data_IF_540161760986
#
_entry.id   IF_540161760986
#
_cell.length_a   1.000
_cell.length_b   1.000
_cell.length_c   1.000
_cell.angle_alpha   90.00
_cell.angle_beta   90.00
_cell.angle_gamma   90.00
#
_symmetry.space_group_name_H-M   'P 1'
#
loop_
_entity.id
_entity.type
_entity.pdbx_description
1 polymer ?
#
# COMPACT_ATOMS: atom_id res chain seq x y z
N UNK A 1 26.31 3.91 0.67
CA UNK A 1 26.14 4.99 0.60
C UNK A 1 25.42 5.22 1.74
N UNK A 2 25.41 6.35 3.08
CA UNK A 2 23.90 6.10 3.52
C UNK A 2 22.97 7.12 3.32
N UNK A 3 21.60 6.54 3.34
CA UNK A 3 20.39 7.09 2.81
C UNK A 3 20.00 7.63 4.38
N UNK A 4 19.76 7.36 5.40
CA UNK A 4 20.00 8.07 6.74
C UNK A 4 21.07 8.87 7.08
N UNK A 5 20.50 10.45 7.64
CA UNK A 5 21.39 11.26 8.34
C UNK A 5 22.42 10.08 9.31
N UNK A 6 23.49 10.38 9.52
CA UNK A 6 24.66 10.06 10.47
C UNK A 6 23.92 9.90 11.84
N UNK A 7 23.16 10.31 12.91
CA UNK A 7 22.25 10.29 14.54
C UNK A 7 21.74 9.32 14.01
N UNK A 8 21.75 7.75 13.63
CA UNK A 8 20.36 7.13 14.04
C UNK A 8 20.58 6.27 14.74
N UNK A 9 21.54 6.74 16.86
CA UNK A 9 21.74 6.39 17.39
C UNK A 9 20.87 5.61 18.47
N UNK A 10 19.68 6.71 18.27
CA UNK A 10 18.24 6.79 19.03
C UNK A 10 16.80 5.87 18.09
N UNK A 11 17.22 5.76 16.83
CA UNK A 11 16.18 4.83 16.13
C UNK A 11 15.59 3.27 16.48
N UNK A 12 16.57 2.77 16.99
CA UNK A 12 16.09 1.38 17.54
C UNK A 12 15.43 1.71 18.52
N UNK A 13 15.67 2.67 20.06
CA UNK A 13 14.84 2.96 20.38
C UNK A 13 13.40 3.78 20.64
N UNK A 14 13.55 4.45 19.61
CA UNK A 14 12.08 5.32 18.71
C UNK A 14 10.99 3.70 18.74
N UNK A 15 11.64 2.70 17.70
CA UNK A 15 11.12 1.59 17.28
C UNK A 15 10.58 0.83 18.37
N UNK A 16 11.08 0.24 19.30
CA UNK A 16 10.39 -0.10 20.38
C UNK A 16 9.36 -0.24 21.33
N UNK A 17 9.55 1.76 21.35
CA UNK A 17 8.84 2.22 21.75
C UNK A 17 7.21 2.34 21.37
N UNK A 18 7.30 2.44 19.46
CA UNK A 18 5.84 2.73 18.92
C UNK A 18 5.48 1.14 18.54
N UNK A 19 6.57 0.37 18.27
CA UNK A 19 6.34 -1.45 17.74
C UNK A 19 5.22 -1.94 18.38
N UNK A 20 5.52 -2.07 19.55
CA UNK A 20 4.45 -2.59 20.68
C UNK A 20 3.20 -2.54 20.71
N UNK A 21 2.84 -1.45 21.09
CA UNK A 21 1.33 -0.72 20.50
C UNK A 21 1.22 -1.48 19.17
N UNK A 22 1.71 -0.79 18.81
CA UNK A 22 1.34 -0.80 16.75
C UNK A 22 0.98 -2.55 16.10
N UNK A 23 1.41 -3.79 16.70
CA UNK A 23 1.29 -4.65 16.88
C UNK A 23 0.21 -5.55 17.43
N UNK A 24 0.15 -5.05 18.56
CA UNK A 24 -1.15 -5.31 19.08
C UNK A 24 -2.42 -4.49 18.39
N UNK A 25 -2.75 -3.43 18.06
CA UNK A 25 -3.47 -2.78 17.70
C UNK A 25 -3.77 -3.67 16.26
N UNK A 26 -2.67 -3.91 14.94
CA UNK A 26 -2.43 -4.85 13.86
C UNK A 26 -3.46 -6.33 14.02
N UNK A 27 -2.90 -6.69 15.13
CA UNK A 27 -3.68 -8.00 15.68
C UNK A 27 -5.17 -8.03 15.79
N UNK A 28 -5.45 -6.94 16.68
CA UNK A 28 -6.64 -6.84 16.58
C UNK A 28 -7.88 -6.53 15.41
N UNK A 29 -6.96 -5.70 14.67
CA UNK A 29 -7.79 -5.35 13.56
C UNK A 29 -8.10 -6.31 12.75
N UNK A 30 -7.19 -7.20 12.58
CA UNK A 30 -6.70 -8.28 11.42
C UNK A 30 -8.04 -9.32 12.18
N UNK A 31 -7.87 -9.49 13.35
CA UNK A 31 -8.76 -10.67 13.97
C UNK A 31 -10.35 -10.29 13.99
N UNK A 32 -10.42 -8.73 14.02
CA UNK A 32 -11.97 -8.20 14.15
C UNK A 32 -12.43 -8.31 12.37
N UNK A 33 -11.70 -8.60 11.53
CA UNK A 33 -12.21 -8.04 10.38
C UNK A 33 -12.21 -9.38 9.89
N UNK A 34 -11.14 -10.70 10.21
CA UNK A 34 -11.48 -11.82 9.71
C UNK A 34 -12.82 -12.98 10.87
N UNK A 35 -13.40 -12.59 12.07
CA UNK A 35 -14.61 -12.77 12.61
C UNK A 35 -15.71 -11.99 12.19
N UNK A 36 -15.33 -10.81 11.16
CA UNK A 36 -17.12 -10.25 10.40
C UNK A 36 -16.87 -11.03 9.16
N UNK A 37 -15.67 -11.51 8.26
CA UNK A 37 -15.61 -11.70 6.96
C UNK A 37 -16.33 -12.68 7.25
N UNK A 38 -16.23 -13.96 8.13
CA UNK A 38 -17.03 -14.68 8.19
C UNK A 38 -18.68 -14.91 8.54
N UNK A 39 -18.85 -13.80 8.69
CA UNK A 39 -20.17 -13.80 8.26
C UNK A 39 -21.04 -12.96 7.39
N UNK A 40 -19.91 -12.68 6.35
CA UNK A 40 -20.66 -12.16 4.82
C UNK A 40 -20.07 -13.56 4.27
N UNK A 41 -21.19 -13.56 3.12
CA UNK A 41 -20.72 -14.14 1.86
C UNK A 41 -19.75 -13.89 0.85
N UNK A 42 -20.08 -12.64 0.56
CA UNK A 42 -19.09 -11.51 -0.20
C UNK A 42 -17.71 -11.82 0.12
N UNK A 43 -17.66 -11.22 1.23
CA UNK A 43 -16.10 -11.11 2.12
C UNK A 43 -15.71 -12.78 2.02
N UNK A 44 -15.99 -13.94 2.21
CA UNK A 44 -15.70 -14.73 2.39
C UNK A 44 -15.22 -15.69 1.22
N UNK A 45 -15.90 -15.16 0.19
CA UNK A 45 -15.29 -15.26 -1.35
C UNK A 45 -13.81 -15.11 -1.58
N UNK A 46 -12.98 -13.90 -0.94
CA UNK A 46 -12.11 -12.94 -1.75
C UNK A 46 -11.15 -13.54 -0.22
N UNK A 47 -11.05 -14.24 1.17
CA UNK A 47 -10.23 -14.61 2.00
C UNK A 47 -10.64 -15.92 2.78
N UNK A 48 -8.81 -16.13 3.41
CA UNK A 48 -9.31 -17.63 4.26
C UNK A 48 -10.00 -17.86 5.26
N UNK A 49 -10.95 -19.25 4.60
CA UNK A 49 -11.88 -19.34 6.24
C UNK A 49 -11.21 -19.14 7.71
N UNK A 50 -11.77 -18.79 8.11
CA UNK A 50 -11.06 -18.21 9.74
C UNK A 50 -11.98 -19.21 10.33
N UNK A 51 -11.67 -20.17 11.25
CA UNK A 51 -12.07 -21.27 12.26
C UNK A 51 -12.14 -20.56 13.50
N UNK A 52 -11.20 -19.35 13.87
CA UNK A 52 -10.80 -19.06 15.39
C UNK A 52 -10.67 -17.21 14.77
N UNK A 53 -11.23 -16.43 15.73
CA UNK A 53 -10.40 -14.95 14.93
C UNK A 53 -10.69 -14.36 16.42
N UNK A 54 -10.05 -13.71 17.46
CA UNK A 54 -10.14 -13.47 18.63
C UNK A 54 -8.99 -12.36 18.70
N UNK A 55 -9.14 -11.22 18.57
CA UNK A 55 -7.96 -10.09 19.19
C UNK A 55 -7.17 -9.92 20.49
N UNK A 56 -7.49 -11.10 21.33
CA UNK A 56 -6.34 -11.56 22.17
C UNK A 56 -6.20 -12.46 22.62
N UNK A 57 -6.06 -13.96 21.47
CA UNK A 57 -5.29 -14.75 21.33
C UNK A 57 -4.33 -15.04 19.95
N UNK A 58 -5.32 -15.95 19.35
CA UNK A 58 -4.63 -16.21 17.57
C UNK A 58 -5.78 -16.60 16.61
N UNK A 59 -5.31 -15.87 15.43
CA UNK A 59 -6.50 -16.05 14.17
C UNK A 59 -6.04 -17.54 13.49
N UNK A 60 -6.96 -18.34 13.87
CA UNK A 60 -6.74 -20.07 13.04
C UNK A 60 -7.28 -19.67 11.73
N UNK A 61 -6.57 -20.00 10.76
CA UNK A 61 -6.90 -19.73 8.80
C UNK A 61 -7.44 -21.00 8.53
N UNK A 62 -8.38 -21.73 7.54
CA UNK A 62 -7.69 -22.89 6.59
C UNK A 62 -6.21 -22.73 5.54
N UNK A 63 -5.51 -23.80 5.72
CA UNK A 63 -4.55 -24.01 4.93
C UNK A 63 -5.11 -24.65 3.66
N UNK A 64 -4.64 -23.73 2.58
CA UNK A 64 -4.63 -24.18 1.33
C UNK A 64 -3.51 -23.93 0.53
N UNK A 65 -2.80 -24.59 1.22
CA UNK A 65 -1.54 -25.38 0.61
C UNK A 65 -2.49 -26.40 -0.62
N UNK A 66 -3.10 -26.97 0.11
CA UNK A 66 -3.34 -28.20 -0.59
C UNK A 66 -4.63 -27.94 -1.48
N UNK A 67 -5.12 -26.59 -1.58
CA UNK A 67 -6.41 -26.04 -2.05
C UNK A 67 -5.05 -25.69 -3.53
N UNK A 68 -4.15 -25.36 -4.14
CA UNK A 68 -3.68 -25.13 -5.37
C UNK A 68 -3.08 -23.41 -4.82
N UNK A 69 -3.82 -22.82 -3.79
CA UNK A 69 -2.97 -21.48 -3.50
C UNK A 69 -1.85 -21.22 -2.59
N UNK A 70 -1.27 -20.44 -3.71
CA UNK A 70 -0.06 -20.21 -3.15
C UNK A 70 0.26 -18.45 -2.98
N UNK A 71 1.00 -17.92 -2.05
CA UNK A 71 1.53 -17.00 -1.87
C UNK A 71 2.12 -16.25 -3.30
N UNK A 72 1.76 -15.29 -3.32
CA UNK A 72 2.43 -14.77 -4.58
C UNK A 72 3.90 -13.61 -4.36
N UNK A 73 4.79 -14.52 -3.28
CA UNK A 73 5.66 -14.00 -2.35
C UNK A 73 6.90 -12.83 -3.20
N UNK A 74 6.90 -11.96 -2.67
CA UNK A 74 8.39 -11.48 -3.23
C UNK A 74 9.43 -12.03 -2.76
N UNK A 75 9.25 -13.11 -1.87
CA UNK A 75 10.02 -13.98 -1.55
C UNK A 75 10.46 -15.21 -2.38
N UNK A 76 10.17 -15.40 -3.53
CA UNK A 76 9.75 -16.52 -4.09
C UNK A 76 9.83 -16.57 -5.39
N UNK A 77 10.91 -15.48 -6.53
CA UNK A 77 10.75 -14.98 -7.51
C UNK A 77 12.27 -14.20 -7.74
N UNK A 78 13.23 -13.95 -8.41
CA UNK A 78 14.44 -13.68 -7.94
C UNK A 78 13.93 -12.39 -8.79
N UNK A 79 14.05 -11.68 -7.25
CA UNK A 79 13.68 -9.82 -6.93
C UNK A 79 14.47 -9.45 -8.05
N UNK A 80 15.96 -9.95 -8.36
CA UNK A 80 16.81 -9.24 -9.15
C UNK A 80 16.56 -8.82 -10.95
N UNK A 81 14.98 -9.71 -10.91
CA UNK A 81 14.35 -9.37 -12.24
C UNK A 81 12.69 -8.81 -11.82
N UNK A 82 12.40 -9.79 -10.48
CA UNK A 82 10.69 -9.37 -10.02
C UNK A 82 9.77 -10.15 -10.94
N UNK A 83 9.09 -10.99 -10.33
CA UNK A 83 7.72 -11.47 -11.15
C UNK A 83 7.03 -10.18 -11.52
N UNK A 84 7.14 -10.26 -13.09
CA UNK A 84 5.86 -9.60 -14.11
C UNK A 84 4.69 -10.07 -13.21
N UNK A 85 3.95 -9.93 -12.44
CA UNK A 85 2.62 -10.28 -11.62
C UNK A 85 1.71 -10.32 -12.92
N UNK A 86 1.74 -11.59 -13.97
CA UNK A 86 0.56 -11.63 -15.26
C UNK A 86 -0.27 -10.81 -14.76
N UNK A 87 -0.76 -10.19 -16.15
CA UNK A 87 -2.09 -9.50 -16.09
C UNK A 87 -3.24 -10.33 -15.53
N UNK A 88 -3.80 -11.55 -15.92
CA UNK A 88 -4.38 -12.49 -15.18
C UNK A 88 -4.58 -12.22 -13.72
N UNK A 89 -3.10 -12.63 -12.96
CA UNK A 89 -2.85 -12.45 -11.55
C UNK A 89 -3.44 -10.82 -11.08
N UNK A 90 -3.22 -9.78 -11.57
CA UNK A 90 -3.24 -8.81 -11.39
C UNK A 90 -5.25 -8.27 -11.79
N UNK A 91 -5.39 -8.86 -12.50
CA UNK A 91 -7.03 -8.75 -12.41
C UNK A 91 -7.74 -9.55 -11.47
N UNK A 92 -7.66 -10.36 -11.14
CA UNK A 92 -7.91 -11.49 -10.25
C UNK A 92 -7.59 -10.63 -8.83
N UNK A 93 -6.68 -9.99 -8.50
CA UNK A 93 -6.62 -9.13 -7.33
C UNK A 93 -7.69 -7.81 -7.55
N UNK A 94 -7.89 -7.20 -8.30
CA UNK A 94 -8.41 -6.01 -8.44
C UNK A 94 -9.58 -6.78 -8.35
N UNK A 95 -9.85 -8.18 -9.06
CA UNK A 95 -11.93 -8.35 -8.28
C UNK A 95 -11.81 -8.38 -7.07
N UNK A 96 -11.04 -9.22 -6.47
CA UNK A 96 -10.92 -9.49 -4.92
C UNK A 96 -10.87 -8.01 -4.32
N UNK A 97 -10.42 -6.41 -4.85
CA UNK A 97 -10.30 -5.69 -4.15
C UNK A 97 -11.81 -5.00 -4.40
N UNK A 98 -11.81 -4.77 -5.44
CA UNK A 98 -13.10 -4.31 -6.28
C UNK A 98 -14.71 -5.13 -5.00
N UNK A 99 -14.43 -6.39 -5.01
CA UNK A 99 -15.33 -6.97 -3.84
C UNK A 99 -15.31 -6.44 -2.59
N UNK A 100 -14.33 -6.64 -2.16
CA UNK A 100 -13.70 -6.02 -0.81
C UNK A 100 -14.34 -4.59 -0.48
N UNK A 101 -14.05 -3.91 -1.80
CA UNK A 101 -14.86 -2.45 -1.46
C UNK A 101 -16.25 -2.01 -1.60
N UNK A 102 -16.67 -2.89 -1.95
CA UNK A 102 -18.14 -2.88 -2.67
C UNK A 102 -18.91 -4.23 -1.41
N UNK A 103 -17.91 -4.21 -0.57
CA UNK A 103 -19.19 -5.03 0.64
C UNK A 103 -19.51 -4.51 1.44
N UNK A 104 -20.80 -4.10 1.51
CA UNK A 104 -21.38 -3.70 2.68
C UNK A 104 -21.68 -4.56 3.45
N UNK A 105 -21.65 -4.13 4.86
CA UNK A 105 -21.32 -4.46 6.20
C UNK A 105 -21.10 -3.20 7.42
N UNK A 106 -21.83 -3.57 8.59
CA UNK A 106 -21.35 -2.26 9.42
C UNK A 106 -20.50 -3.58 10.16
N UNK A 107 -19.63 -3.02 10.49
CA UNK A 107 -18.38 -3.38 11.22
C UNK A 107 -18.79 -2.74 12.75
N UNK A 108 -18.72 -3.50 14.07
CA UNK A 108 -18.62 -2.98 14.54
C UNK A 108 -17.66 -1.47 14.86
N UNK A 109 -18.45 -0.45 15.25
CA UNK A 109 -17.62 0.79 15.94
C UNK A 109 -16.09 0.47 16.41
N UNK A 110 -14.80 0.77 16.30
CA UNK A 110 -14.02 0.92 16.35
C UNK A 110 -13.57 -0.77 16.23
N UNK A 111 -13.87 -1.57 15.28
CA UNK A 111 -12.68 -2.38 15.12
C UNK A 111 -11.68 -2.56 14.38
N UNK A 112 -11.96 -2.27 13.29
CA UNK A 112 -11.41 -1.51 12.02
C UNK A 112 -10.61 -0.14 12.63
N UNK A 113 -9.66 0.38 11.41
CA UNK A 113 -8.86 1.81 11.98
C UNK A 113 -9.56 2.65 11.29
N UNK A 114 -9.86 3.60 11.81
CA UNK A 114 -10.50 4.45 10.75
C UNK A 114 -9.76 5.59 10.25
N UNK A 115 -9.99 6.25 9.02
CA UNK A 115 -9.09 6.95 8.07
C UNK A 115 -7.87 7.41 8.47
N UNK A 116 -8.36 8.46 9.69
CA UNK A 116 -7.18 9.31 10.05
C UNK A 116 -6.64 8.21 10.76
N UNK A 117 -7.03 7.34 11.62
CA UNK A 117 -5.82 6.21 12.38
C UNK A 117 -4.52 5.64 11.67
N UNK A 118 -5.60 5.22 10.01
CA UNK A 118 -4.51 4.81 9.22
C UNK A 118 -3.52 5.80 8.71
N UNK A 119 -3.82 6.84 8.64
CA UNK A 119 -3.04 8.21 7.84
C UNK A 119 -2.06 8.25 9.41
N UNK A 120 -2.74 8.31 10.51
CA UNK A 120 -1.18 8.86 11.87
C UNK A 120 -0.62 7.76 11.15
N UNK A 121 -0.74 6.05 11.78
CA UNK A 121 0.32 5.22 11.50
C UNK A 121 0.63 5.38 10.58
N UNK A 122 0.54 5.22 9.17
CA UNK A 122 1.33 5.46 8.27
C UNK A 122 2.39 6.85 7.84
N UNK A 123 2.01 7.75 8.84
CA UNK A 123 2.57 9.28 8.75
C UNK A 123 4.13 8.60 9.74
N UNK A 124 3.70 8.02 11.25
CA UNK A 124 4.01 7.39 12.34
C UNK A 124 5.73 6.94 11.30
N UNK A 125 5.04 5.50 10.36
CA UNK A 125 6.12 5.04 9.46
C UNK A 125 7.01 6.01 8.66
N UNK A 126 6.50 6.40 8.29
CA UNK A 126 7.49 7.54 7.22
C UNK A 126 8.15 8.37 8.25
N UNK A 127 8.27 8.87 9.43
CA UNK A 127 8.92 10.08 9.78
C UNK A 127 9.89 9.76 11.19
N UNK A 128 9.54 7.76 11.51
CA UNK A 128 10.41 6.87 11.97
C UNK A 128 11.72 7.70 11.77
N UNK A 129 12.29 7.24 10.20
CA UNK A 129 13.91 7.12 9.94
C UNK A 129 14.21 9.02 9.59
N UNK A 130 13.22 9.78 9.89
CA UNK A 130 13.70 10.98 9.80
C UNK A 130 12.93 11.83 10.50
N UNK A 131 12.75 11.81 11.95
CA UNK A 131 12.55 12.79 13.21
C UNK A 131 11.48 13.45 13.20
N UNK A 132 10.54 13.19 12.50
CA UNK A 132 9.46 14.29 12.19
C UNK A 132 9.77 15.42 11.81
N UNK A 133 10.93 15.57 11.22
CA UNK A 133 11.51 16.83 10.25
C UNK A 133 10.68 16.47 9.16
N UNK A 134 10.44 17.43 8.27
CA UNK A 134 9.91 18.24 6.85
C UNK A 134 10.81 18.12 5.88
N UNK A 135 12.26 18.87 6.44
CA UNK A 135 13.73 19.18 5.95
C UNK A 135 14.34 17.91 5.58
N UNK A 136 14.16 17.10 6.62
CA UNK A 136 14.58 15.87 6.59
C UNK A 136 14.17 14.84 5.82
N UNK A 137 13.17 14.40 5.29
CA UNK A 137 12.13 14.00 4.82
C UNK A 137 12.48 14.55 3.10
N UNK A 138 12.55 15.98 3.05
CA UNK A 138 13.03 16.46 1.69
C UNK A 138 14.31 15.66 1.29
N UNK A 139 15.01 15.86 2.03
CA UNK A 139 16.45 15.68 2.03
C UNK A 139 16.79 13.82 1.71
N UNK A 140 15.74 12.85 2.50
CA UNK A 140 16.10 11.78 2.11
C UNK A 140 14.85 11.38 0.64
N UNK A 141 14.05 12.19 0.15
CA UNK A 141 13.87 11.91 -1.02
C UNK A 141 14.47 12.30 -2.37
N UNK A 142 15.28 13.38 -2.04
CA UNK A 142 16.35 13.62 -3.06
C UNK A 142 17.59 12.63 -3.13
N UNK A 143 18.14 12.19 -1.78
CA UNK A 143 19.02 11.29 -1.66
C UNK A 143 18.71 10.10 -2.45
N UNK A 144 17.17 9.43 -2.00
CA UNK A 144 16.66 7.94 -2.68
C UNK A 144 16.98 8.58 -4.26
N UNK A 145 16.42 9.47 -4.30
CA UNK A 145 15.82 9.83 -5.95
C UNK A 145 17.41 10.15 -6.84
N UNK A 146 18.58 10.81 -6.25
CA UNK A 146 20.25 10.48 -7.08
C UNK A 146 20.58 9.58 -6.73
N UNK A 147 20.17 8.24 -5.75
CA UNK A 147 20.76 6.95 -5.70
C UNK A 147 20.23 6.31 -7.64
N UNK A 148 18.80 5.77 -7.23
CA UNK A 148 17.81 5.29 -8.24
C UNK A 148 17.91 5.80 -9.68
N UNK A 149 17.62 7.11 -9.79
CA UNK A 149 17.68 7.56 -11.17
C UNK A 149 18.62 9.37 -11.23
N UNK A 150 19.78 9.06 -11.12
CA UNK A 150 21.12 10.40 -10.89
C UNK A 150 20.59 11.37 -12.50
N UNK A 151 20.38 10.74 -13.48
CA UNK A 151 19.29 11.51 -14.99
C UNK A 151 18.13 11.88 -14.92
N UNK A 152 17.45 12.42 -13.91
CA UNK A 152 15.58 12.09 -14.15
C UNK A 152 15.57 13.80 -14.34
N UNK A 153 14.52 13.65 -14.87
CA UNK A 153 13.90 15.47 -15.05
C UNK A 153 13.75 15.59 -14.03
N UNK A 154 13.56 17.32 -14.35
CA UNK A 154 13.53 18.84 -13.39
C UNK A 154 12.31 18.28 -12.71
N UNK A 155 11.13 17.79 -13.25
CA UNK A 155 9.61 17.72 -12.57
C UNK A 155 9.93 17.04 -11.44
N UNK A 156 10.60 15.57 -11.24
CA UNK A 156 10.60 14.76 -10.22
C UNK A 156 11.46 15.36 -8.59
N UNK A 157 12.49 16.75 -9.32
CA UNK A 157 12.96 17.15 -8.17
C UNK A 157 12.07 18.02 -7.64
N UNK A 158 11.54 18.74 -8.29
CA UNK A 158 9.84 19.83 -7.77
C UNK A 158 8.97 19.15 -7.38
N UNK A 159 8.44 17.72 -7.53
CA UNK A 159 7.61 17.13 -7.22
C UNK A 159 8.19 16.78 -5.74
N UNK A 160 9.47 16.10 -5.50
CA UNK A 160 9.70 15.62 -3.78
C UNK A 160 10.02 17.26 -3.23
N UNK A 161 10.40 18.06 -3.70
CA UNK A 161 10.14 19.46 -2.50
C UNK A 161 8.59 20.07 -1.96
N UNK A 162 7.92 19.80 -3.13
CA UNK A 162 6.27 20.23 -2.97
C UNK A 162 5.49 19.12 -2.03
N UNK A 163 6.03 17.81 -1.90
CA UNK A 163 5.27 17.05 -1.19
C UNK A 163 5.72 16.77 -0.32
N UNK A 164 7.33 17.15 0.35
CA UNK A 164 7.65 17.38 1.86
C UNK A 164 6.83 18.66 1.95
N UNK A 165 6.89 19.72 1.28
CA UNK A 165 6.42 21.19 1.46
C UNK A 165 5.00 20.84 2.54
N UNK A 166 4.44 20.00 1.52
CA UNK A 166 2.49 19.62 1.83
C UNK A 166 2.68 18.56 2.76
N UNK A 167 3.32 17.70 2.75
CA UNK A 167 3.44 16.61 4.00
C UNK A 167 2.62 15.41 3.78
N UNK A 168 3.08 14.43 4.30
CA UNK A 168 2.60 13.36 4.04
C UNK A 168 1.07 12.87 4.70
N UNK A 169 0.69 13.52 5.86
CA UNK A 169 -0.19 13.17 5.96
C UNK A 169 -1.29 14.15 5.18
N UNK A 170 -1.15 15.03 5.34
CA UNK A 170 -1.94 16.63 3.99
C UNK A 170 -2.60 15.97 3.13
N UNK A 171 -1.24 15.23 2.07
CA UNK A 171 -1.69 14.52 0.59
C UNK A 171 -2.41 13.05 1.28
N UNK A 172 -2.47 12.40 1.94
CA UNK A 172 -3.66 11.58 2.32
C UNK A 172 -4.99 12.13 2.76
N UNK A 173 -4.62 13.26 3.59
CA UNK A 173 -6.21 13.55 3.73
C UNK A 173 -7.08 14.23 2.56
N UNK A 174 -6.42 15.05 1.79
CA UNK A 174 -6.66 15.36 0.45
C UNK A 174 -7.62 14.59 -0.75
N UNK A 175 -7.37 13.15 -0.39
CA UNK A 175 -7.83 11.91 -1.28
C UNK A 175 -9.26 12.20 -0.66
N UNK A 176 -10.39 12.11 -1.47
CA UNK A 176 -11.62 12.26 -1.32
C UNK A 176 -11.94 11.20 -0.57
N UNK A 177 -12.89 11.06 0.46
CA UNK A 177 -13.62 9.73 1.16
C UNK A 177 -14.71 9.70 -0.32
N UNK A 178 -15.05 10.26 -0.96
CA UNK A 178 -16.04 10.66 -1.63
C UNK A 178 -15.94 10.19 -3.53
N UNK A 179 -14.92 9.81 -3.45
CA UNK A 179 -13.99 9.57 -4.78
C UNK A 179 -13.98 7.91 -5.18
N UNK A 180 -14.46 6.99 -4.23
CA UNK A 180 -14.49 5.89 -3.91
C UNK A 180 -15.83 5.21 -3.02
N UNK A 181 -16.57 4.14 -3.41
CA UNK A 181 -17.05 3.23 -2.54
C UNK A 181 -16.63 2.49 -1.64
N UNK A 182 -15.48 2.73 -0.91
CA UNK A 182 -14.80 1.65 -0.01
C UNK A 182 -15.74 2.05 1.30
N UNK A 183 -16.69 0.95 1.38
CA UNK A 183 -17.09 0.43 3.04
C UNK A 183 -15.47 -0.05 4.01
N UNK A 184 -14.69 -1.37 3.53
CA UNK A 184 -13.97 -1.37 4.06
C UNK A 184 -12.29 -1.22 2.96
N UNK A 185 -11.43 -1.00 3.71
CA UNK A 185 -9.82 -0.69 3.21
C UNK A 185 -9.12 -2.01 3.79
N UNK A 186 -8.41 -2.53 2.50
CA UNK A 186 -7.46 -3.60 3.21
C UNK A 186 -6.32 -2.76 3.76
N UNK A 187 -5.57 -1.66 3.44
CA UNK A 187 -4.70 -0.98 3.90
C UNK A 187 -3.20 -1.24 3.49
N UNK A 188 -3.29 -2.42 3.18
CA UNK A 188 -2.03 -3.03 2.24
C UNK A 188 -1.83 -4.45 1.55
N UNK A 189 -3.02 -3.93 0.55
CA UNK A 189 -2.62 -5.08 -0.77
C UNK A 189 -1.96 -5.29 -1.91
N UNK A 190 -0.47 -5.40 -1.24
CA UNK A 190 0.52 -5.37 -1.74
C UNK A 190 0.77 -7.01 -2.35
N UNK A 191 1.80 -7.40 -3.04
CA UNK A 191 1.63 -9.25 -4.04
C UNK A 191 2.10 -10.28 -2.44
N UNK A 192 2.92 -9.56 -1.80
CA UNK A 192 2.81 -10.77 -0.78
C UNK A 192 1.45 -10.81 0.48
N UNK A 193 0.89 -9.93 0.11
CA UNK A 193 -0.74 -9.99 1.19
C UNK A 193 -1.67 -10.56 0.17
N UNK A 194 -1.14 -11.19 -1.08
CA UNK A 194 -2.06 -12.44 -1.91
C UNK A 194 -1.52 -13.68 -1.86
N UNK A 195 -2.71 -14.40 -1.58
CA UNK A 195 -2.85 -15.62 -2.15
C UNK A 195 -3.21 -16.36 -3.38
N UNK A 196 -2.86 -16.99 -4.38
CA UNK A 196 -3.21 -16.65 -5.80
C UNK A 196 -3.65 -18.32 -5.90
N UNK A 197 -4.44 -18.93 -6.86
CA UNK A 197 -4.68 -20.07 -7.49
C UNK A 197 -4.60 -20.38 -8.76
N UNK A 198 -3.97 -20.50 -9.70
CA UNK A 198 -3.80 -20.36 -11.12
C UNK A 198 -4.68 -21.53 -11.65
N UNK A 199 -5.13 -22.41 -11.32
CA UNK A 199 -6.38 -23.40 -12.13
C UNK A 199 -8.19 -22.54 -11.85
N UNK A 200 -7.91 -21.45 -10.61
CA UNK A 200 -9.09 -21.57 -10.91
C UNK A 200 -9.34 -19.89 -10.83
N UNK A 201 -7.66 -19.48 -11.49
CA UNK A 201 -7.58 -18.52 -11.40
C UNK A 201 -8.23 -16.99 -10.34
N UNK A 202 -8.45 -17.25 -9.44
CA UNK A 202 -8.90 -17.01 -8.17
C UNK A 202 -7.58 -16.45 -6.83
N UNK A 203 -7.69 -14.76 -6.35
CA UNK A 203 -7.17 -14.39 -5.61
C UNK A 203 -7.59 -14.38 -4.16
N UNK A 204 -7.08 -14.90 -3.15
CA UNK A 204 -7.47 -14.32 -1.62
C UNK A 204 -6.61 -13.52 -1.39
N UNK A 205 -7.29 -12.19 -0.38
CA UNK A 205 -6.42 -11.51 0.67
C UNK A 205 -6.41 -11.84 1.92
N UNK A 206 -5.08 -11.35 2.13
CA UNK A 206 -4.84 -12.16 3.32
C UNK A 206 -4.16 -10.70 4.31
N UNK A 207 -3.78 -11.07 5.39
CA UNK A 207 -2.94 -10.10 6.43
C UNK A 207 -3.64 -8.64 6.40
N UNK A 208 -4.84 -8.73 6.81
CA UNK A 208 -5.86 -7.35 7.22
C UNK A 208 -5.34 -6.15 8.51
N UNK A 209 -4.08 -6.40 8.93
CA UNK A 209 -3.80 -5.57 9.92
C UNK A 209 -3.84 -4.13 10.03
N UNK A 210 -3.80 -3.76 8.52
CA UNK A 210 -4.06 -2.30 8.32
C UNK A 210 -5.99 -1.71 7.30
N UNK A 211 -6.35 -3.02 8.24
CA UNK A 211 -7.57 -2.79 7.68
C UNK A 211 -8.15 -1.39 8.08
N UNK A 212 -9.15 -0.67 7.23
CA UNK A 212 -10.04 0.51 7.99
C UNK A 212 -11.47 0.75 7.18
N UNK A 213 -12.10 1.37 7.52
CA UNK A 213 -13.23 1.85 7.57
C UNK A 213 -13.28 3.18 6.77
N UNK A 214 -14.89 3.51 6.14
CA UNK A 214 -14.62 5.07 5.76
C UNK A 214 -13.67 5.80 4.98
N UNK A 215 -12.93 4.78 3.89
CA UNK A 215 -10.83 5.34 3.76
C UNK A 215 -11.71 4.89 2.65
N UNK A 216 -10.90 5.72 1.47
CA UNK A 216 -11.21 6.29 -0.34
C UNK A 216 -10.48 4.55 -0.68
N UNK A 217 -11.25 4.13 -1.15
CA UNK A 217 -10.92 2.79 -2.22
C UNK A 217 -9.56 2.77 -3.21
N UNK A 218 -9.56 4.13 -3.83
CA UNK A 218 -8.35 4.58 -3.83
C UNK A 218 -6.70 4.55 -3.42
N UNK A 219 -6.68 4.15 -2.58
CA UNK A 219 -5.68 3.59 -1.65
C UNK A 219 -5.38 2.44 -1.94
N UNK A 220 -6.35 1.40 -2.04
CA UNK A 220 -5.65 0.50 -1.87
C UNK A 220 -5.39 -0.08 -3.24
N UNK A 221 -5.91 0.48 -4.15
CA UNK A 221 -5.59 0.38 -6.22
C UNK A 221 -4.13 1.41 -6.06
N UNK A 222 -3.93 1.95 -5.55
CA UNK A 222 -2.33 2.62 -5.60
C UNK A 222 -1.34 1.72 -5.18
N UNK A 223 -1.65 1.34 -3.81
CA UNK A 223 -0.67 0.52 -3.20
C UNK A 223 -0.45 -0.89 -3.77
N UNK A 224 -1.44 -1.32 -4.58
CA UNK A 224 -0.97 -2.31 -5.58
C UNK A 224 -0.29 -1.60 -6.98
N UNK A 225 -0.92 -0.81 -7.86
CA UNK A 225 -0.14 -0.84 -8.41
C UNK A 225 1.58 0.13 -8.70
N UNK A 226 1.51 0.63 -7.28
CA UNK A 226 3.03 0.54 -6.94
C UNK A 226 3.81 -0.74 -6.59
N UNK A 227 3.26 -1.49 -5.99
CA UNK A 227 4.42 -2.70 -5.34
C UNK A 227 4.43 -4.08 -6.22
N UNK A 228 3.23 -3.57 -7.13
CA UNK A 228 2.80 -5.18 -8.07
C UNK A 228 3.43 -4.72 -9.48
N UNK A 229 3.32 -3.79 -10.19
CA UNK A 229 3.98 -3.37 -11.42
C UNK A 229 5.52 -3.43 -12.02
N UNK A 230 5.38 -3.71 -13.08
CA UNK A 230 7.23 -3.58 -13.55
C UNK A 230 7.31 -2.50 -13.84
N UNK A 231 8.53 -1.70 -14.08
CA UNK A 231 8.92 -0.70 -14.78
C UNK A 231 8.40 -0.58 -16.16
N UNK A 232 8.68 -1.73 -17.04
CA UNK A 232 8.59 -1.90 -18.30
C UNK A 232 7.46 -2.13 -18.97
N UNK A 233 6.27 -2.85 -18.29
CA UNK A 233 4.97 -2.93 -18.49
C UNK A 233 4.12 -2.10 -18.18
N UNK A 234 4.27 -1.24 -16.86
CA UNK A 234 3.20 -0.39 -16.18
C UNK A 234 2.89 0.21 -16.75
N UNK A 235 3.04 1.45 -18.14
CA UNK A 235 1.92 1.96 -18.37
C UNK A 235 0.88 1.51 -19.41
N UNK A 236 1.12 0.40 -19.96
CA UNK A 236 -0.02 -0.48 -20.90
C UNK A 236 -0.79 -1.00 -19.81
N UNK A 237 -0.87 -1.76 -18.91
CA UNK A 237 -1.13 -2.35 -18.01
C UNK A 237 -2.53 -1.77 -16.78
N UNK A 238 -1.48 -0.46 -16.49
CA UNK A 238 -2.12 -0.21 -15.22
C UNK A 238 -3.41 0.58 -15.96
N UNK A 239 -3.77 1.10 -16.85
CA UNK A 239 -4.79 1.58 -17.36
C UNK A 239 -5.95 1.11 -17.59
N UNK A 240 -5.64 -0.64 -17.92
CA UNK A 240 -6.69 -1.20 -18.03
C UNK A 240 -6.93 -1.74 -16.81
N UNK A 241 -6.35 -2.06 -15.77
CA UNK A 241 -6.76 -2.67 -14.50
C UNK A 241 -7.10 -1.43 -13.54
N UNK A 242 -6.88 -0.27 -13.66
CA UNK A 242 -7.68 0.75 -13.61
C UNK A 242 -9.11 0.97 -13.90
N UNK A 243 -9.15 0.98 -15.38
CA UNK A 243 -10.42 0.87 -15.68
C UNK A 243 -10.98 -0.53 -15.79
N UNK A 244 -10.64 -1.57 -15.19
CA UNK A 244 -11.50 -2.67 -15.11
C UNK A 244 -12.06 -2.54 -13.03
N UNK A 245 -11.34 -2.29 -12.51
CA UNK A 245 -11.54 -1.62 -11.26
C UNK A 245 -12.67 -0.68 -11.02
N UNK A 246 -12.52 0.17 -11.94
CA UNK A 246 -13.87 1.80 -12.05
C UNK A 246 -15.16 0.84 -12.11
N UNK A 247 -15.25 0.03 -13.61
CA UNK A 247 -16.04 -0.48 -13.96
C UNK A 247 -16.78 -1.34 -13.25
N UNK A 248 -16.28 -2.71 -12.09
CA UNK A 248 -16.71 -3.68 -11.09
C UNK A 248 -16.72 -2.26 -9.82
N UNK A 249 -16.02 -1.65 -9.27
CA UNK A 249 -16.39 -1.03 -8.12
C UNK A 249 -17.87 0.15 -8.57
N UNK A 250 -17.89 0.64 -9.68
CA UNK A 250 -18.93 1.38 -9.88
C UNK A 250 -18.72 2.81 -9.41
N UNK A 251 -17.13 3.51 -10.04
CA UNK A 251 -16.47 4.71 -9.95
C UNK A 251 -17.65 5.64 -10.80
N UNK A 252 -18.22 6.41 -10.50
CA UNK A 252 -19.24 7.68 -10.88
C UNK A 252 -18.19 8.59 -11.32
N UNK A 253 -17.28 9.10 -10.10
CA UNK A 253 -16.33 10.45 -10.17
C UNK A 253 -15.44 9.86 -10.64
N UNK A 254 -15.53 9.17 -11.57
CA UNK A 254 -13.79 9.15 -12.59
C UNK A 254 -12.92 10.40 -12.65
N UNK A 255 -12.96 11.19 -13.20
CA UNK A 255 -11.80 12.43 -12.90
C UNK A 255 -11.37 13.03 -11.18
N UNK A 256 -12.28 12.70 -10.50
CA UNK A 256 -11.74 12.72 -9.00
C UNK A 256 -10.84 11.47 -8.70
N UNK A 257 -11.12 10.64 -8.93
CA UNK A 257 -10.47 8.99 -8.71
C UNK A 257 -9.51 9.39 -9.43
N UNK A 258 -8.91 9.98 -10.27
CA UNK A 258 -8.03 9.51 -11.43
C UNK A 258 -6.77 10.61 -10.65
N UNK A 259 -7.32 11.79 -10.23
CA UNK A 259 -6.42 12.85 -9.06
C UNK A 259 -6.11 12.11 -8.15
N UNK A 260 -6.92 11.43 -7.52
CA UNK A 260 -6.91 11.15 -5.86
C UNK A 260 -5.84 10.04 -6.35
N UNK A 261 -5.65 8.99 -7.35
CA UNK A 261 -5.17 7.92 -7.23
C UNK A 261 -3.81 8.61 -7.82
N UNK A 262 -3.08 9.58 -8.31
CA UNK A 262 -2.02 10.06 -8.47
C UNK A 262 -1.34 10.61 -7.32
N UNK A 263 -2.44 11.36 -6.43
CA UNK A 263 -2.08 11.84 -4.94
C UNK A 263 -1.55 10.33 -3.73
N UNK A 264 -2.30 9.49 -4.34
CA UNK A 264 -2.45 7.94 -3.20
C UNK A 264 -0.78 7.38 -3.80
N UNK A 265 -0.93 7.64 -5.33
CA UNK A 265 0.54 6.65 -5.82
C UNK A 265 1.95 7.68 -5.11
N UNK A 266 1.94 8.77 -5.11
CA UNK A 266 3.08 9.81 -4.44
C UNK A 266 3.20 9.53 -2.94
N UNK A 267 2.21 9.33 -2.93
CA UNK A 267 1.96 9.11 -0.69
C UNK A 267 2.75 7.69 -0.56
N UNK A 268 2.03 6.24 -1.83
CA UNK A 268 2.49 5.69 -1.11
C UNK A 268 4.59 4.87 -1.73
N UNK A 269 4.76 6.04 -2.92
CA UNK A 269 6.22 5.90 -2.91
C UNK A 269 6.96 6.79 -2.02
N UNK A 270 6.41 7.93 -1.45
CA UNK A 270 7.39 8.26 -0.08
C UNK A 270 7.44 7.49 1.02
N UNK A 271 6.04 6.55 1.14
CA UNK A 271 6.37 5.68 2.42
C UNK A 271 7.16 4.40 1.84
N UNK A 272 7.41 4.13 0.51
CA UNK A 272 7.99 2.76 0.11
C UNK A 272 9.49 3.42 0.53
N UNK A 273 9.66 4.69 -0.08
CA UNK A 273 11.39 5.00 -0.37
C UNK A 273 11.65 5.41 0.89
N UNK A 274 10.94 5.89 2.22
CA UNK A 274 11.58 5.53 3.79
C UNK A 274 11.43 4.37 3.87
N UNK A 275 11.08 3.02 3.58
CA UNK A 275 11.20 2.01 4.45
C UNK A 275 12.56 1.46 3.70
N UNK A 276 12.49 1.55 2.57
CA UNK A 276 14.03 1.57 1.53
C UNK A 276 15.02 1.85 2.02
N UNK A 277 14.75 3.10 2.27
CA UNK A 277 16.28 3.57 3.28
C UNK A 277 16.21 3.17 4.35
N UNK A 278 15.22 2.79 5.33
CA UNK A 278 15.92 2.28 6.79
C UNK A 278 15.66 0.57 6.24
N UNK A 279 15.77 -0.17 5.51
CA UNK A 279 16.21 -1.61 5.31
C UNK A 279 17.46 -1.70 4.87
N UNK A 280 17.80 -0.68 3.75
CA UNK A 280 19.41 -1.01 3.40
C UNK A 280 20.39 -0.31 4.48
N UNK A 281 20.12 0.29 5.47
CA UNK A 281 20.97 0.56 6.56
C UNK A 281 21.02 -1.01 7.10
N UNK A 282 19.89 -2.14 7.72
CA UNK A 282 19.48 -3.38 8.14
C UNK A 282 19.43 -3.95 8.13
N UNK A 283 19.78 -5.07 7.05
CA UNK A 283 20.44 -6.14 6.31
C UNK A 283 19.09 -6.49 5.08
N UNK A 284 18.75 -5.93 4.71
CA UNK A 284 17.89 -6.78 3.43
C UNK A 284 17.40 -6.46 2.29
N UNK A 285 18.73 -6.24 1.47
CA UNK A 285 18.68 -5.21 0.16
C UNK A 285 18.07 -5.65 -1.41
N UNK A 286 17.98 -6.53 -1.35
CA UNK A 286 17.78 -6.74 -3.01
C UNK A 286 16.00 -6.96 -3.13
N UNK A 287 15.15 -6.81 -2.39
CA UNK A 287 13.74 -6.48 -2.56
C UNK A 287 13.12 -5.26 -2.49
N UNK A 288 13.93 -4.52 -1.17
CA UNK A 288 13.98 -3.26 -1.01
C UNK A 288 14.50 -1.93 -2.17
N UNK A 289 14.77 -2.81 -2.63
CA UNK A 289 15.94 -2.34 -4.05
C UNK A 289 14.63 -2.04 -5.14
N UNK A 290 14.19 -3.08 -5.59
CA UNK A 290 13.37 -3.59 -6.47
C UNK A 290 11.78 -2.78 -6.11
N UNK A 291 11.41 -2.34 -5.12
CA UNK A 291 10.34 -1.70 -4.94
C UNK A 291 10.70 -0.29 -4.82
N UNK A 292 12.23 0.31 -4.34
CA UNK A 292 12.19 1.46 -4.92
C UNK A 292 12.57 1.97 -6.16
N UNK A 293 12.85 0.76 -7.54
CA UNK A 293 12.94 0.54 -8.57
C UNK A 293 11.50 1.22 -9.28
N UNK A 294 10.68 0.01 -8.60
CA UNK A 294 8.67 0.59 -9.54
C UNK A 294 8.59 2.00 -8.40
N UNK A 295 8.79 2.55 -7.34
CA UNK A 295 8.26 3.88 -7.02
C UNK A 295 9.09 4.64 -7.75
N UNK A 296 10.03 4.70 -8.32
CA UNK A 296 10.96 5.42 -9.27
C UNK A 296 10.58 5.92 -10.58
N UNK A 297 10.14 4.58 -11.36
CA UNK A 297 9.34 4.46 -12.57
C UNK A 297 7.86 4.69 -12.23
N UNK A 298 7.41 4.34 -11.34
CA UNK A 298 5.79 5.37 -11.10
C UNK A 298 5.77 6.96 -11.35
N UNK A 299 6.69 7.50 -10.26
CA UNK A 299 6.91 8.69 -10.05
C UNK A 299 7.23 9.43 -11.62
N UNK A 300 7.86 8.86 -12.85
CA UNK A 300 8.35 9.42 -13.51
C UNK A 300 7.21 8.92 -14.72
N UNK A 301 6.42 8.39 -14.60
CA UNK A 301 5.29 8.21 -15.58
C UNK A 301 3.83 8.85 -15.28
N UNK A 302 4.09 9.68 -14.01
CA UNK A 302 3.20 9.96 -13.21
C UNK A 302 3.31 11.66 -12.98
N UNK A 303 4.98 12.01 -13.12
CA UNK A 303 5.07 12.69 -12.34
C UNK A 303 3.98 14.49 -12.56
N UNK A 304 3.95 15.13 -13.74
CA UNK A 304 3.08 15.72 -14.31
C UNK A 304 1.90 15.73 -13.89
N UNK A 305 1.10 15.08 -13.67
CA UNK A 305 -0.46 14.73 -12.79
C UNK A 305 0.01 14.92 -11.18
N UNK A 306 0.64 13.98 -10.91
CA UNK A 306 0.87 14.75 -9.48
C UNK A 306 1.04 15.76 -9.08
N UNK A 307 1.96 16.76 -10.28
CA UNK A 307 2.52 18.30 -9.51
C UNK A 307 0.89 18.69 -9.61
N UNK A 308 0.46 18.65 -10.74
CA UNK A 308 -0.91 18.87 -11.01
C UNK A 308 -1.93 18.71 -9.49
N UNK A 309 -1.89 17.69 -9.39
CA UNK A 309 -2.74 17.15 -8.14
C UNK A 309 -2.63 18.04 -6.61
N UNK A 310 -1.27 18.15 -6.64
CA UNK A 310 -0.89 19.13 -5.37
C UNK A 310 -1.00 20.38 -6.03
N UNK A 311 -1.13 21.14 -6.93
CA UNK A 311 -1.47 22.63 -6.95
C UNK A 311 -2.68 23.00 -6.46
N UNK A 312 -3.50 22.55 -5.59
CA UNK A 312 -4.71 22.90 -4.36
C UNK A 312 -3.83 22.69 -3.26
N UNK A 313 -3.36 22.13 -2.23
CA UNK A 313 -2.83 21.91 -1.85
C UNK A 313 -1.81 22.84 -0.92
#
# INVERSE_FOLDING_TARGET
MKLLPADIGNLAHRLGAAIVPMLQQAHRVEAAFYAHAMQSEQLRSIVPRAYHADGHQAILLADLSRAGFKPLSPWSVDLTEGPDVDRTVLLAIVDALATLHTSAGVFPASSLLTWDALIQSRTDRVMIPVNHDAKALEALLHRFYAHFCPDAPIVLRDLFSRAATVGYAAILRAISTSSGVAYILHGDPNPGNVLYNEVDTRALLVDFQDAATDAPAVVDVARLLISAMHPTSRASLENDLVSTYMAKANIVHRVQFTRDLHLALLAYAILIMAWVAFTLETRAPALFYALGERSIACLRDHGAEMVQALQGL
#
